data_IF_651709850672
#
_entry.id   IF_651709850672
#
_cell.length_a   1.000
_cell.length_b   1.000
_cell.length_c   1.000
_cell.angle_alpha   90.00
_cell.angle_beta   90.00
_cell.angle_gamma   90.00
#
_symmetry.space_group_name_H-M   'P 1'
#
loop_
_entity.id
_entity.type
_entity.pdbx_description
1 polymer ?
#
# COMPACT_ATOMS: atom_id res chain seq x y z
N UNK A 1 51.28 4.43 -5.87
CA UNK A 1 50.58 5.58 -5.80
C UNK A 1 49.04 5.30 -6.73
N UNK A 2 49.13 5.59 -7.54
CA UNK A 2 48.07 5.73 -8.76
C UNK A 2 47.29 4.18 -7.81
N UNK A 3 47.39 2.86 -8.37
CA UNK A 3 46.68 2.18 -8.39
C UNK A 3 45.76 2.00 -6.86
N UNK A 4 46.40 2.52 -5.92
CA UNK A 4 45.69 2.51 -4.20
C UNK A 4 44.61 3.78 -4.61
N UNK A 5 44.75 4.96 -5.35
CA UNK A 5 44.15 5.96 -5.69
C UNK A 5 42.95 5.21 -6.41
N UNK A 6 43.38 4.60 -7.51
CA UNK A 6 42.29 4.02 -8.42
C UNK A 6 41.33 2.97 -7.39
N UNK A 7 41.67 2.03 -6.85
CA UNK A 7 40.89 1.19 -5.57
C UNK A 7 40.05 1.91 -4.89
N UNK A 8 40.94 3.11 -4.01
CA UNK A 8 39.92 3.91 -3.11
C UNK A 8 38.28 4.55 -3.89
N UNK A 9 39.21 4.88 -5.09
CA UNK A 9 38.10 5.86 -6.30
C UNK A 9 36.82 4.46 -6.48
N UNK A 10 37.19 3.51 -7.13
CA UNK A 10 36.00 2.45 -7.29
C UNK A 10 35.65 1.82 -5.88
N UNK A 11 36.16 1.69 -4.89
CA UNK A 11 35.19 1.23 -3.62
C UNK A 11 34.43 2.21 -3.16
N UNK A 12 34.91 3.91 -3.13
CA UNK A 12 33.95 4.73 -2.85
C UNK A 12 32.38 4.57 -4.22
N UNK A 13 33.06 4.34 -4.92
CA UNK A 13 31.92 4.54 -6.29
C UNK A 13 31.04 3.39 -5.85
N UNK A 14 31.10 2.19 -5.70
CA UNK A 14 30.71 0.68 -5.40
C UNK A 14 29.80 0.83 -4.03
N UNK A 15 30.39 1.62 -3.06
CA UNK A 15 29.39 2.14 -1.55
C UNK A 15 28.14 3.26 -2.61
N UNK A 16 28.41 3.98 -3.02
CA UNK A 16 27.61 5.04 -3.62
C UNK A 16 26.24 3.98 -4.32
N UNK A 17 27.28 3.65 -5.34
CA UNK A 17 25.44 2.85 -6.03
C UNK A 17 25.06 1.93 -5.27
N UNK A 18 25.54 1.09 -3.95
CA UNK A 18 25.04 0.08 -3.54
C UNK A 18 24.10 0.55 -2.36
N UNK A 19 24.61 1.77 -1.67
CA UNK A 19 23.72 2.48 -1.11
C UNK A 19 21.92 3.20 -1.67
N UNK A 20 22.33 3.63 -3.09
CA UNK A 20 21.28 4.19 -3.90
C UNK A 20 20.78 3.19 -3.95
N UNK A 21 21.05 1.87 -4.76
CA UNK A 21 20.44 1.16 -4.99
C UNK A 21 19.32 0.49 -4.48
N UNK A 22 20.42 0.22 -2.69
CA UNK A 22 19.58 -0.09 -1.64
C UNK A 22 18.36 0.38 -1.15
N UNK A 23 18.29 2.17 -1.42
CA UNK A 23 17.06 3.17 -1.21
C UNK A 23 16.33 2.68 -1.81
N UNK A 24 16.62 2.48 -3.76
CA UNK A 24 15.69 2.34 -4.38
C UNK A 24 14.77 1.27 -4.21
N UNK A 25 15.58 0.15 -3.81
CA UNK A 25 14.95 -1.46 -3.80
C UNK A 25 14.15 -1.23 -2.44
N UNK A 26 14.38 -0.87 -1.35
CA UNK A 26 13.57 -0.85 -0.08
C UNK A 26 12.67 0.14 -0.40
N UNK A 27 12.25 1.56 -1.23
CA UNK A 27 11.13 2.47 -1.91
C UNK A 27 10.14 1.39 -2.23
N UNK A 28 10.65 0.59 -3.35
CA UNK A 28 9.79 -0.59 -4.27
C UNK A 28 9.05 -1.62 -2.76
N UNK A 29 10.08 -1.91 -2.19
CA UNK A 29 9.64 -3.12 -1.16
C UNK A 29 8.51 -2.51 -0.44
N UNK A 30 8.70 -1.52 0.41
CA UNK A 30 7.65 -0.87 1.22
C UNK A 30 6.14 -0.11 0.29
N UNK A 31 6.64 -0.47 -1.16
CA UNK A 31 5.26 0.10 -1.69
C UNK A 31 4.48 -1.15 -1.94
N UNK A 32 4.74 -2.16 -1.97
CA UNK A 32 4.48 -3.48 -2.21
C UNK A 32 4.13 -3.93 -0.92
N UNK A 33 4.84 -3.82 0.05
CA UNK A 33 4.25 -4.05 1.60
C UNK A 33 3.01 -3.23 2.31
N UNK A 34 2.89 -1.82 1.46
CA UNK A 34 1.58 -1.14 2.10
C UNK A 34 0.62 -1.75 0.90
N UNK A 35 0.90 -1.86 0.18
CA UNK A 35 -0.22 -2.28 -0.80
C UNK A 35 -0.74 -4.02 -0.12
N UNK A 36 0.08 -4.73 -0.25
CA UNK A 36 -0.03 -5.93 0.34
C UNK A 36 -0.79 -5.67 1.83
N UNK A 37 -0.63 -5.04 2.62
CA UNK A 37 -1.62 -4.31 3.85
C UNK A 37 -2.92 -3.92 3.63
N UNK A 38 -3.00 -3.22 2.58
CA UNK A 38 -3.84 -2.66 1.93
C UNK A 38 -5.05 -3.73 1.48
N UNK A 39 -4.72 -4.29 0.79
CA UNK A 39 -5.10 -5.40 0.34
C UNK A 39 -6.06 -6.67 1.44
N UNK A 40 -4.89 -6.61 2.44
CA UNK A 40 -5.20 -8.05 3.72
C UNK A 40 -6.25 -7.09 4.40
N UNK A 41 -6.32 -5.67 4.53
CA UNK A 41 -7.75 -5.26 5.66
C UNK A 41 -8.74 -4.73 4.26
N UNK A 42 -8.94 -4.82 2.89
CA UNK A 42 -10.03 -5.12 2.44
C UNK A 42 -10.66 -6.15 2.23
N UNK A 43 -9.70 -7.63 2.40
CA UNK A 43 -10.46 -9.35 2.17
C UNK A 43 -11.15 -9.00 3.43
N UNK A 44 -10.79 -8.73 4.80
CA UNK A 44 -11.70 -8.52 6.21
C UNK A 44 -13.19 -7.96 5.97
N UNK A 45 -13.01 -6.78 5.08
CA UNK A 45 -13.89 -6.03 5.17
C UNK A 45 -15.12 -6.48 4.23
N UNK A 46 -14.73 -7.02 3.29
CA UNK A 46 -15.54 -8.13 2.13
C UNK A 46 -15.79 -9.12 2.68
N UNK A 47 -15.23 -9.35 3.10
CA UNK A 47 -15.96 -11.00 4.26
C UNK A 47 -16.83 -10.26 5.14
N UNK A 48 -16.86 -9.50 6.10
CA UNK A 48 -17.99 -8.98 7.09
C UNK A 48 -19.06 -8.24 5.91
N UNK A 49 -19.22 -7.65 4.72
CA UNK A 49 -19.87 -7.14 4.24
C UNK A 49 -21.03 -8.30 3.07
N UNK A 50 -19.98 -9.47 2.95
CA UNK A 50 -20.72 -10.66 2.30
C UNK A 50 -21.69 -11.48 3.32
N UNK A 51 -20.95 -11.61 4.59
CA UNK A 51 -21.69 -12.14 5.81
C UNK A 51 -23.01 -12.49 5.94
N UNK A 52 -23.63 -13.33 6.05
CA UNK A 52 -25.08 -13.90 5.83
C UNK A 52 -25.89 -13.05 7.06
N UNK A 53 -25.50 -12.49 7.79
CA UNK A 53 -25.97 -12.15 9.26
C UNK A 53 -25.99 -10.31 8.95
N UNK A 54 -27.04 -9.66 9.38
CA UNK A 54 -27.17 -8.13 8.82
C UNK A 54 -26.58 -7.26 9.98
N UNK A 55 -25.97 -8.10 11.28
CA UNK A 55 -24.93 -7.48 12.09
C UNK A 55 -23.86 -7.08 11.68
N UNK A 56 -23.21 -8.12 11.18
CA UNK A 56 -21.70 -8.30 10.20
C UNK A 56 -21.71 -7.09 9.39
N UNK A 57 -23.13 -7.42 8.14
CA UNK A 57 -22.73 -6.44 7.37
C UNK A 57 -22.77 -5.66 7.88
N UNK A 58 -23.39 -4.86 8.67
CA UNK A 58 -23.10 -3.26 8.77
C UNK A 58 -22.13 -2.75 9.76
N UNK A 59 -21.28 -4.02 10.22
CA UNK A 59 -20.04 -3.88 10.64
C UNK A 59 -19.43 -3.53 9.70
N UNK A 60 -19.54 -4.76 8.54
CA UNK A 60 -18.20 -4.10 7.53
C UNK A 60 -18.42 -2.74 6.60
N UNK A 61 -19.42 -2.63 6.86
CA UNK A 61 -19.78 -1.24 5.90
C UNK A 61 -19.16 0.02 6.72
N UNK A 62 -19.60 -0.13 8.22
CA UNK A 62 -18.91 1.12 9.05
C UNK A 62 -17.91 1.00 8.87
N UNK A 63 -16.68 0.02 8.87
CA UNK A 63 -15.75 -0.45 8.65
C UNK A 63 -14.74 -0.06 7.32
N UNK A 64 -15.89 -0.35 5.91
CA UNK A 64 -15.21 0.25 4.95
C UNK A 64 -15.23 1.76 4.83
N UNK A 65 -15.69 2.61 5.23
CA UNK A 65 -16.03 3.99 5.32
C UNK A 65 -15.15 4.66 6.58
N UNK A 66 -14.82 3.91 7.57
CA UNK A 66 -13.85 4.49 8.20
C UNK A 66 -12.40 4.07 7.90
N UNK A 67 -12.22 2.80 6.66
CA UNK A 67 -10.80 2.26 6.12
C UNK A 67 -10.75 3.41 5.01
N UNK A 68 -11.86 4.50 4.37
CA UNK A 68 -11.64 4.99 3.45
C UNK A 68 -11.39 6.27 3.67
N UNK A 69 -11.63 7.10 5.40
CA UNK A 69 -11.89 7.86 5.80
C UNK A 69 -10.17 8.37 6.38
N UNK A 70 -9.50 7.51 7.08
CA UNK A 70 -8.32 6.99 7.49
C UNK A 70 -7.37 6.53 6.72
N UNK A 71 -7.58 5.78 5.77
CA UNK A 71 -6.33 5.49 4.98
C UNK A 71 -6.08 6.52 3.87
N UNK A 72 -4.57 6.60 3.74
CA UNK A 72 -3.68 7.44 2.17
C UNK A 72 -4.09 6.02 1.19
N UNK A 73 -4.79 6.27 0.42
CA UNK A 73 -4.85 4.99 -0.73
C UNK A 73 -3.47 5.27 -1.41
N UNK A 74 -2.51 3.68 -1.50
CA UNK A 74 -1.42 3.54 -1.82
C UNK A 74 -1.46 4.64 -4.03
N UNK A 75 -0.31 4.60 -3.98
CA UNK A 75 -0.22 5.49 -5.35
C UNK A 75 -0.32 3.88 -6.67
N UNK A 76 -1.37 4.35 -7.23
CA UNK A 76 -1.69 3.35 -8.18
C UNK A 76 -3.20 2.56 -7.72
N UNK A 77 -3.38 2.81 -6.20
CA UNK A 77 -4.61 2.04 -6.34
C UNK A 77 -6.13 3.09 -5.80
N UNK A 78 -6.03 4.21 -6.22
CA UNK A 78 -6.83 5.01 -6.11
C UNK A 78 -8.14 4.47 -7.27
N UNK A 79 -7.93 4.32 -8.55
CA UNK A 79 -9.09 3.43 -9.34
C UNK A 79 -10.13 2.39 -8.24
N UNK A 80 -9.19 1.50 -7.16
CA UNK A 80 -9.94 0.82 -7.20
C UNK A 80 -10.57 1.17 -5.55
N UNK A 81 -10.32 2.13 -4.85
CA UNK A 81 -10.65 2.92 -3.96
C UNK A 81 -12.24 3.93 -4.25
N UNK A 82 -12.14 4.18 -5.70
CA UNK A 82 -12.73 5.14 -6.42
C UNK A 82 -14.08 3.93 -6.52
N UNK A 83 -13.79 3.37 -7.13
CA UNK A 83 -15.01 2.27 -7.05
C UNK A 83 -15.39 1.34 -5.97
N UNK A 84 -14.54 1.30 -5.13
CA UNK A 84 -15.18 1.00 -3.31
C UNK A 84 -16.01 1.79 -3.26
N UNK A 85 -15.98 3.31 -2.89
CA UNK A 85 -16.01 4.35 -2.50
C UNK A 85 -17.91 4.56 -3.23
N UNK A 86 -17.75 4.39 -4.58
CA UNK A 86 -18.84 4.31 -5.12
C UNK A 86 -20.09 2.80 -4.84
N UNK A 87 -19.75 1.54 -4.66
CA UNK A 87 -20.03 0.78 -4.60
C UNK A 87 -20.69 1.09 -3.13
N UNK A 88 -20.16 1.11 -2.16
CA UNK A 88 -20.21 1.13 -0.42
C UNK A 88 -21.05 2.49 0.05
N UNK A 89 -21.01 3.20 -0.55
CA UNK A 89 -21.01 4.86 -0.28
C UNK A 89 -22.58 5.37 -1.07
N UNK A 90 -22.25 5.08 -2.18
CA UNK A 90 -23.49 5.88 -2.99
C UNK A 90 -24.76 4.77 -2.54
N UNK A 91 -25.04 3.96 -2.24
CA UNK A 91 -25.84 3.43 -2.06
C UNK A 91 -26.77 3.80 -1.02
N UNK A 92 -26.42 4.93 -0.35
CA UNK A 92 -27.18 6.09 0.71
C UNK A 92 -27.84 6.94 -0.13
N UNK A 93 -28.80 6.65 -0.86
CA UNK A 93 -29.58 7.82 -1.50
C UNK A 93 -31.02 6.86 -1.01
N UNK A 94 -31.97 7.37 -0.72
CA UNK A 94 -33.13 6.42 -0.44
C UNK A 94 -33.66 6.64 -1.72
#
# INVERSE_FOLDING_TARGET
MVAALCTAAFTLLVAVVGGLWAVIRWRRDVAREQRDRYWGRLTVVFDLITAAEVGRREIGRNLAQAMYDMQKVPAGEEPAARVLAELFIEKRRP
#
